data_IF_476640765816
#
_entry.id   IF_476640765816
#
_cell.length_a   1.000
_cell.length_b   1.000
_cell.length_c   1.000
_cell.angle_alpha   90.00
_cell.angle_beta   90.00
_cell.angle_gamma   90.00
#
_symmetry.space_group_name_H-M   'P 1'
#
loop_
_entity.id
_entity.type
_entity.pdbx_description
1 polymer ?
#
# COMPACT_ATOMS: atom_id res chain seq x y z
N UNK A 1 -11.05 14.52 -18.24
CA UNK A 1 -11.37 13.80 -17.09
C UNK A 1 -11.64 14.31 -15.52
N UNK A 2 -12.40 14.12 -15.33
CA UNK A 2 -13.15 14.58 -13.68
C UNK A 2 -11.79 13.55 -12.84
N UNK A 3 -11.63 14.20 -11.69
CA UNK A 3 -10.86 13.63 -10.97
C UNK A 3 -11.72 12.73 -10.02
N UNK A 4 -11.25 11.33 -9.26
CA UNK A 4 -12.05 10.26 -8.88
C UNK A 4 -12.15 10.81 -7.57
N UNK A 5 -11.33 11.45 -7.11
CA UNK A 5 -10.97 11.73 -6.11
C UNK A 5 -12.71 13.13 -5.56
N UNK A 6 -12.86 14.05 -6.54
CA UNK A 6 -13.89 15.04 -6.36
C UNK A 6 -15.28 14.12 -6.80
N UNK A 7 -15.77 12.52 -6.98
CA UNK A 7 -16.69 12.29 -6.99
C UNK A 7 -16.78 10.96 -6.15
N UNK A 8 -15.92 10.57 -5.98
CA UNK A 8 -16.36 9.76 -4.71
C UNK A 8 -15.61 10.08 -3.49
N UNK A 9 -16.31 9.88 -2.41
CA UNK A 9 -15.83 10.54 -1.01
C UNK A 9 -14.84 9.41 -0.19
N UNK A 10 -15.10 8.12 -0.37
CA UNK A 10 -13.76 6.82 -0.07
C UNK A 10 -13.26 6.49 -1.16
N UNK A 11 -12.00 6.04 -0.70
CA UNK A 11 -10.85 5.44 -1.76
C UNK A 11 -10.12 4.52 -0.51
N UNK A 12 -9.54 3.61 -1.20
CA UNK A 12 -8.69 2.25 -0.35
C UNK A 12 -7.59 2.14 -0.94
N UNK A 13 -6.24 1.57 -0.36
CA UNK A 13 -5.39 1.13 -1.06
C UNK A 13 -5.44 -0.62 -1.18
N UNK A 14 -5.58 -1.15 -2.50
CA UNK A 14 -5.11 -2.23 -2.69
C UNK A 14 -3.69 -2.49 -2.65
N UNK A 15 -2.71 -3.34 -1.93
CA UNK A 15 -1.88 -3.56 -1.65
C UNK A 15 -1.73 -4.72 -2.62
N UNK A 16 -0.33 -4.30 -4.39
CA UNK A 16 -0.32 -5.35 -5.01
C UNK A 16 1.07 -5.97 -4.35
N UNK A 17 0.99 -7.08 -4.22
CA UNK A 17 2.37 -8.04 -4.14
C UNK A 17 2.81 -8.49 -5.52
N UNK A 18 4.12 -7.53 -5.59
CA UNK A 18 5.19 -7.83 -6.56
C UNK A 18 6.64 -8.03 -6.26
N UNK A 19 6.85 -8.43 -5.06
CA UNK A 19 8.06 -8.82 -4.22
C UNK A 19 8.23 -10.33 -5.09
N UNK A 20 8.29 -11.33 -5.53
CA UNK A 20 8.35 -12.22 -5.92
C UNK A 20 8.66 -12.06 -8.07
N UNK A 21 8.59 -10.87 -8.08
CA UNK A 21 8.22 -10.69 -9.58
C UNK A 21 9.44 -10.26 -10.45
N UNK A 22 9.36 -10.07 -11.95
CA UNK A 22 9.81 -9.32 -12.25
C UNK A 22 9.30 -7.82 -13.34
N UNK A 23 10.13 -7.21 -13.90
CA UNK A 23 10.05 -5.84 -14.41
C UNK A 23 8.52 -6.65 -15.57
N UNK A 24 7.50 -6.00 -15.81
CA UNK A 24 6.26 -6.70 -16.54
C UNK A 24 4.89 -6.29 -16.60
N UNK A 25 4.02 -6.58 -17.68
CA UNK A 25 2.78 -6.84 -17.42
C UNK A 25 2.02 -7.89 -16.58
N UNK A 26 1.09 -7.64 -15.74
CA UNK A 26 0.45 -8.83 -14.84
C UNK A 26 -0.74 -8.61 -14.64
N UNK A 27 -1.90 -9.34 -14.33
CA UNK A 27 -3.35 -8.84 -13.47
C UNK A 27 -2.95 -8.70 -12.10
N UNK A 28 -4.12 -8.47 -11.77
CA UNK A 28 -3.72 -8.47 -10.10
C UNK A 28 -4.99 -8.68 -9.99
N UNK A 29 -5.16 -9.55 -8.70
CA UNK A 29 -6.47 -9.95 -8.33
C UNK A 29 -6.67 -9.73 -6.63
N UNK A 30 -8.05 -9.10 -5.76
CA UNK A 30 -8.19 -8.67 -4.38
C UNK A 30 -9.28 -9.44 -4.16
N UNK A 31 -9.29 -10.07 -3.43
CA UNK A 31 -10.48 -10.29 -2.35
C UNK A 31 -10.87 -9.29 -1.58
N UNK A 32 -12.58 -8.76 -1.98
CA UNK A 32 -13.05 -8.29 -0.84
C UNK A 32 -13.42 -8.71 0.02
N UNK A 33 -13.29 -8.55 1.43
CA UNK A 33 -13.36 -9.04 2.67
C UNK A 33 -15.17 -9.33 2.73
N UNK A 34 -16.14 -10.20 3.01
CA UNK A 34 -17.15 -10.10 3.84
C UNK A 34 -17.35 -9.52 4.76
N UNK A 35 -16.11 -9.21 5.73
CA UNK A 35 -16.37 -8.05 6.86
C UNK A 35 -16.40 -6.83 7.06
N UNK A 36 -16.11 -6.46 5.84
CA UNK A 36 -15.55 -4.83 5.39
C UNK A 36 -17.07 -4.38 5.68
N UNK A 37 -17.82 -3.92 6.58
CA UNK A 37 -19.15 -3.47 6.20
C UNK A 37 -19.27 -2.23 5.74
N UNK A 38 -18.18 -1.47 6.25
CA UNK A 38 -18.09 -0.32 5.72
C UNK A 38 -18.47 -0.45 4.14
N UNK A 39 -17.56 -1.25 3.52
CA UNK A 39 -17.80 -1.28 1.67
C UNK A 39 -19.15 -1.36 1.45
N UNK A 40 -19.24 -2.74 2.09
CA UNK A 40 -20.39 -3.37 1.57
C UNK A 40 -21.66 -2.44 2.35
N UNK A 41 -22.12 -1.43 2.75
CA UNK A 41 -23.22 -0.57 2.87
C UNK A 41 -23.05 0.72 2.16
N UNK A 42 -22.12 1.18 1.73
CA UNK A 42 -22.27 2.28 0.87
C UNK A 42 -22.38 1.97 -1.06
N UNK A 43 -21.68 1.02 -1.49
CA UNK A 43 -21.70 0.84 -2.54
C UNK A 43 -23.51 0.47 -3.10
N UNK A 44 -23.48 0.06 -3.84
CA UNK A 44 -24.65 -0.21 -4.86
C UNK A 44 -24.93 -1.84 -5.03
N UNK A 45 -25.90 -1.99 -5.15
CA UNK A 45 -26.85 -3.79 -5.41
C UNK A 45 -25.40 -4.28 -6.57
N UNK A 46 -25.48 -3.79 -7.97
CA UNK A 46 -24.81 -4.32 -8.69
C UNK A 46 -23.01 -3.82 -8.76
N UNK A 47 -22.88 -3.29 -7.59
CA UNK A 47 -20.98 -2.88 -7.95
C UNK A 47 -21.41 -1.62 -8.64
N UNK A 48 -22.06 -0.91 -9.09
CA UNK A 48 -21.89 0.17 -9.59
C UNK A 48 -21.42 1.16 -8.98
N UNK A 49 -20.95 2.59 -9.43
CA UNK A 49 -20.04 3.08 -9.17
C UNK A 49 -18.72 2.78 -7.82
N UNK A 50 -18.01 1.88 -8.49
CA UNK A 50 -17.00 1.28 -7.84
C UNK A 50 -15.72 1.85 -9.05
N UNK A 51 -14.59 2.50 -8.86
CA UNK A 51 -13.85 2.43 -9.70
C UNK A 51 -12.56 2.05 -9.40
N UNK A 52 -11.32 1.73 -9.95
CA UNK A 52 -9.88 1.28 -9.93
C UNK A 52 -9.12 2.48 -10.30
N UNK A 53 -8.34 2.91 -9.74
CA UNK A 53 -7.38 3.57 -10.53
C UNK A 53 -5.68 3.27 -10.24
N UNK A 54 -4.35 3.18 -11.05
CA UNK A 54 -3.20 2.85 -10.95
C UNK A 54 -3.07 4.26 -9.80
N UNK A 55 -1.38 3.61 -9.21
CA UNK A 55 -1.06 4.31 -7.83
C UNK A 55 -0.75 5.75 -7.60
N UNK A 56 -0.94 5.99 -8.91
CA UNK A 56 -1.29 7.99 -9.02
C UNK A 56 -2.53 8.68 -8.61
N UNK A 57 -3.51 7.34 -8.67
CA UNK A 57 -4.68 7.76 -8.03
C UNK A 57 -5.36 8.58 -9.11
N UNK A 58 -5.33 8.71 -10.90
CA UNK A 58 -6.12 9.80 -11.25
C UNK A 58 -5.99 8.57 -12.88
N UNK A 59 -4.70 7.56 -13.00
CA UNK A 59 -5.03 6.93 -14.29
C UNK A 59 -5.65 5.83 -14.22
N UNK A 60 -6.79 5.84 -14.78
CA UNK A 60 -7.66 4.46 -14.91
C UNK A 60 -6.35 3.16 -15.24
N UNK A 61 -6.51 2.02 -14.88
CA UNK A 61 -6.06 1.14 -15.09
C UNK A 61 -6.56 0.32 -17.34
N UNK A 62 -5.96 -0.20 -17.63
CA UNK A 62 -6.36 -0.72 -18.93
C UNK A 62 -7.79 -0.70 -19.06
N UNK A 63 -7.86 -1.78 -17.85
CA UNK A 63 -9.31 -2.38 -17.57
C UNK A 63 -9.37 -3.12 -16.22
N UNK A 64 -10.48 -2.99 -15.44
CA UNK A 64 -10.77 -4.11 -14.59
C UNK A 64 -11.97 -4.46 -14.18
N UNK A 65 -12.11 -5.44 -13.45
CA UNK A 65 -13.53 -6.70 -13.49
C UNK A 65 -14.02 -6.99 -12.27
N UNK A 66 -15.34 -7.79 -12.26
CA UNK A 66 -15.52 -8.61 -11.01
C UNK A 66 -15.22 -9.86 -11.40
N UNK A 67 -14.71 -10.80 -10.53
CA UNK A 67 -14.84 -12.22 -10.81
C UNK A 67 -15.89 -12.53 -9.38
N UNK A 68 -16.57 -12.53 -9.69
CA UNK A 68 -18.01 -12.73 -8.94
C UNK A 68 -18.77 -11.64 -7.93
N UNK A 69 -19.17 -10.71 -7.94
CA UNK A 69 -19.40 -9.99 -7.58
C UNK A 69 -21.27 -9.87 -6.32
N UNK A 70 -21.45 -10.07 -5.53
CA UNK A 70 -22.85 -10.19 -4.80
C UNK A 70 -22.57 -8.93 -3.30
N UNK A 71 -23.73 -8.02 -3.70
CA UNK A 71 -23.55 -7.47 -2.30
C UNK A 71 -24.27 -8.28 -1.26
N UNK A 72 -25.45 -8.86 -1.72
CA UNK A 72 -26.08 -9.97 -0.92
C UNK A 72 -25.41 -11.42 -0.36
N UNK A 73 -24.30 -11.53 -0.71
CA UNK A 73 -23.60 -12.40 -0.71
C UNK A 73 -22.53 -11.89 0.28
N UNK A 74 -21.90 -10.90 0.27
CA UNK A 74 -20.63 -9.81 0.64
C UNK A 74 -19.64 -11.04 -0.23
N UNK A 75 -19.48 -10.78 -1.32
CA UNK A 75 -18.35 -11.63 -2.21
C UNK A 75 -18.03 -10.74 -3.51
N UNK A 76 -16.78 -10.41 -3.41
CA UNK A 76 -16.22 -9.99 -4.83
C UNK A 76 -14.71 -10.04 -4.54
N UNK A 77 -14.33 -10.71 -6.19
CA UNK A 77 -13.15 -10.55 -6.42
C UNK A 77 -12.93 -9.62 -7.58
N UNK A 78 -11.98 -8.69 -6.70
CA UNK A 78 -11.52 -7.49 -7.85
C UNK A 78 -10.40 -7.49 -8.68
N UNK A 79 -10.46 -7.83 -10.11
CA UNK A 79 -9.82 -8.15 -10.92
C UNK A 79 -8.98 -6.85 -11.98
N UNK A 80 -7.82 -6.55 -12.29
CA UNK A 80 -7.10 -5.23 -13.02
C UNK A 80 -5.98 -5.84 -13.90
N UNK A 81 -6.47 -5.29 -14.89
CA UNK A 81 -5.81 -6.05 -16.21
C UNK A 81 -4.92 -4.88 -16.76
N UNK A 82 -3.25 -5.72 -16.71
CA UNK A 82 -1.97 -5.30 -17.84
C UNK A 82 -1.49 -3.92 -16.32
N UNK A 83 -1.37 -4.51 -15.23
CA UNK A 83 -0.55 -3.92 -14.09
C UNK A 83 0.97 -4.09 -13.97
N UNK A 84 1.68 -2.67 -14.67
CA UNK A 84 3.28 -2.92 -14.77
C UNK A 84 3.70 -2.68 -13.59
N UNK A 85 4.18 -4.04 -13.04
CA UNK A 85 5.25 -4.14 -11.76
C UNK A 85 6.35 -3.63 -12.42
N UNK A 86 7.08 -2.77 -11.17
CA UNK A 86 8.70 -2.87 -11.59
C UNK A 86 9.43 -4.27 -11.12
N UNK A 87 8.91 -5.18 -10.25
CA UNK A 87 9.51 -6.39 -9.66
C UNK A 87 10.01 -5.68 -8.42
N UNK A 88 10.11 -6.67 -7.46
CA UNK A 88 10.49 -6.35 -6.28
C UNK A 88 10.36 -5.69 -5.30
N UNK A 89 9.27 -5.08 -5.70
CA UNK A 89 8.61 -4.10 -4.78
C UNK A 89 6.54 -4.60 -4.50
N UNK A 90 6.46 -3.86 -3.44
CA UNK A 90 4.86 -3.75 -3.01
C UNK A 90 4.60 -2.38 -3.14
N UNK A 91 3.13 -2.72 -4.03
CA UNK A 91 2.71 -1.01 -4.66
C UNK A 91 1.33 -1.39 -4.48
N UNK A 92 0.65 -0.22 -4.70
CA UNK A 92 -0.79 -0.13 -4.40
C UNK A 92 -1.71 0.30 -5.89
N UNK A 93 -2.42 -0.48 -5.81
CA UNK A 93 -3.56 0.21 -7.08
C UNK A 93 -5.15 1.23 -5.80
N UNK A 94 -5.68 2.47 -6.62
CA UNK A 94 -6.98 2.59 -5.95
C UNK A 94 -8.02 2.16 -5.92
N UNK A 95 -8.76 2.10 -5.16
CA UNK A 95 -10.03 1.41 -5.13
C UNK A 95 -10.85 2.64 -4.58
N UNK A 96 -12.10 2.93 -5.73
CA UNK A 96 -12.70 4.22 -5.43
C UNK A 96 -14.01 3.66 -4.81
N UNK A 97 -14.98 4.65 -4.60
CA UNK A 97 -16.20 3.90 -4.19
C UNK A 97 -17.10 4.96 -3.11
N UNK A 98 -18.58 4.77 -2.66
CA UNK A 98 -19.71 5.96 -1.88
C UNK A 98 -20.53 6.84 -2.90
N UNK A 99 -19.88 6.56 -4.13
CA UNK A 99 -20.50 7.63 -4.83
C UNK A 99 -21.93 7.53 -4.38
N UNK A 100 -23.05 8.94 -4.73
CA UNK A 100 -24.69 8.63 -4.60
C UNK A 100 -25.27 7.85 -5.38
N UNK A 101 -26.30 6.80 -4.41
CA UNK A 101 -27.24 6.32 -5.12
C UNK A 101 -28.01 6.53 -6.25
N UNK A 102 -27.89 5.97 -7.77
CA UNK A 102 -29.04 6.56 -8.23
C UNK A 102 -27.92 7.35 -9.75
N UNK A 103 -26.68 7.31 -9.78
CA UNK A 103 -25.92 8.24 -10.26
C UNK A 103 -24.60 7.45 -10.82
N UNK A 104 -24.81 6.19 -10.73
CA UNK A 104 -23.62 4.77 -10.97
C UNK A 104 -23.76 4.11 -12.28
N UNK A 105 -22.98 4.47 -12.79
CA UNK A 105 -22.48 3.42 -14.28
C UNK A 105 -21.58 2.54 -13.82
N UNK A 106 -21.83 1.48 -14.65
CA UNK A 106 -20.71 0.12 -14.66
C UNK A 106 -19.41 0.94 -14.97
N UNK A 107 -18.09 0.65 -14.04
CA UNK A 107 -17.22 0.94 -14.83
C UNK A 107 -16.04 -0.11 -15.13
N UNK A 108 -16.72 -1.27 -14.93
CA UNK A 108 -15.46 -2.71 -15.31
C UNK A 108 -15.92 -2.93 -16.91
N UNK A 109 -14.77 -3.48 -17.20
CA UNK A 109 -15.06 -4.05 -18.50
C UNK A 109 -15.29 -5.50 -18.21
N UNK A 110 -14.28 -6.65 -19.06
CA UNK A 110 -14.53 -8.11 -19.05
C UNK A 110 -13.20 -8.16 -20.10
N UNK A 111 -12.23 -9.23 -19.31
CA UNK A 111 -11.44 -9.68 -19.40
C UNK A 111 -11.15 -11.00 -18.85
N UNK A 112 -9.70 -12.00 -19.13
CA UNK A 112 -9.08 -13.51 -18.24
C UNK A 112 -8.05 -13.10 -17.99
N UNK A 113 -8.17 -13.74 -16.30
CA UNK A 113 -7.09 -12.97 -15.92
C UNK A 113 -5.93 -14.15 -15.69
N UNK A 114 -4.70 -13.92 -16.43
CA UNK A 114 -3.74 -14.76 -16.11
C UNK A 114 -2.22 -14.57 -15.57
N UNK A 115 -2.51 -15.97 -14.50
CA UNK A 115 -1.22 -15.60 -13.32
C UNK A 115 -1.63 -14.36 -12.48
N UNK A 116 -2.72 -13.83 -12.19
CA UNK A 116 -2.89 -12.43 -11.74
C UNK A 116 -1.72 -12.72 -9.90
N UNK A 117 -1.41 -11.64 -9.57
CA UNK A 117 -0.70 -11.18 -8.72
C UNK A 117 -1.57 -11.17 -7.63
N UNK A 118 -0.95 -11.12 -6.26
CA UNK A 118 -2.31 -10.88 -5.25
C UNK A 118 -2.30 -9.38 -5.16
N UNK A 119 -3.61 -9.28 -4.91
CA UNK A 119 -3.84 -7.85 -4.45
C UNK A 119 -4.43 -8.18 -2.65
N UNK A 120 -4.45 -7.16 -1.75
CA UNK A 120 -4.83 -6.89 -0.21
C UNK A 120 -5.16 -5.68 0.15
N UNK A 121 -6.65 -5.98 0.61
CA UNK A 121 -6.72 -4.95 1.28
C UNK A 121 -6.73 -4.87 2.88
N UNK A 122 -5.64 -3.84 3.79
CA UNK A 122 -5.62 -3.87 4.61
C UNK A 122 -6.91 -3.61 5.60
N UNK A 123 -7.35 -4.02 6.44
CA UNK A 123 -8.77 -3.24 7.35
C UNK A 123 -8.31 -2.32 8.55
N UNK A 124 -7.11 -2.84 9.39
CA UNK A 124 -6.37 -2.42 10.62
C UNK A 124 -6.09 -1.40 10.08
N UNK A 125 -6.24 -0.55 11.79
CA UNK A 125 -5.84 0.69 12.28
C UNK A 125 -4.11 0.15 12.52
N UNK A 126 -3.33 1.43 12.83
CA UNK A 126 -1.81 0.97 12.95
C UNK A 126 -1.90 0.53 14.40
N UNK A 127 -1.06 -0.83 14.87
CA UNK A 127 -1.27 -0.90 16.11
C UNK A 127 0.02 -0.21 17.14
N UNK A 128 0.39 -0.64 18.53
CA UNK A 128 1.29 -0.34 19.42
C UNK A 128 2.37 -0.05 18.45
N UNK A 129 3.29 -0.56 17.49
CA UNK A 129 4.61 -0.71 16.98
C UNK A 129 4.47 0.55 16.05
N UNK A 130 4.21 1.78 16.25
CA UNK A 130 3.95 2.84 14.93
C UNK A 130 5.38 3.58 15.46
N UNK A 131 6.24 4.05 14.02
CA UNK A 131 7.10 4.80 13.86
C UNK A 131 6.91 5.95 13.15
N UNK A 132 7.37 7.37 13.26
CA UNK A 132 6.94 8.13 12.14
C UNK A 132 7.95 8.45 11.54
N UNK A 133 7.68 8.46 10.34
CA UNK A 133 8.87 8.77 9.00
C UNK A 133 9.61 10.00 9.32
N UNK A 134 11.21 9.64 9.50
CA UNK A 134 11.83 10.66 9.97
C UNK A 134 13.17 10.82 9.19
N UNK A 135 13.64 11.85 8.33
CA UNK A 135 14.92 11.69 7.65
C UNK A 135 15.99 11.21 8.37
N UNK A 136 16.81 10.01 7.86
CA UNK A 136 18.17 10.08 8.83
C UNK A 136 18.94 11.45 8.66
N UNK A 137 19.50 11.36 9.93
CA UNK A 137 20.71 12.43 10.29
C UNK A 137 21.98 12.16 8.78
N UNK A 138 22.36 13.72 8.10
CA UNK A 138 23.25 13.09 7.14
C UNK A 138 24.81 12.21 8.08
N UNK A 139 25.46 11.89 7.62
CA UNK A 139 26.48 10.86 8.07
C UNK A 139 26.50 10.02 9.34
N UNK A 140 24.66 9.70 10.17
CA UNK A 140 24.59 9.13 11.17
C UNK A 140 24.92 7.47 10.53
N UNK A 141 25.38 6.93 11.30
CA UNK A 141 25.48 5.34 11.40
C UNK A 141 24.70 4.45 11.99
N UNK A 142 23.64 5.29 13.20
CA UNK A 142 22.79 4.80 13.77
C UNK A 142 21.24 5.47 13.09
N UNK A 143 20.70 4.25 12.65
CA UNK A 143 19.20 4.69 12.82
C UNK A 143 18.30 5.32 13.58
N UNK A 144 17.91 6.53 13.04
CA UNK A 144 16.73 7.28 14.38
C UNK A 144 15.82 6.48 15.13
N UNK A 145 15.11 5.43 14.32
CA UNK A 145 14.09 4.20 14.51
C UNK A 145 14.96 3.27 15.26
N UNK A 146 13.86 2.74 16.83
CA UNK A 146 14.70 1.25 16.94
C UNK A 146 13.20 0.98 17.35
N UNK A 147 13.25 -0.33 17.77
CA UNK A 147 12.49 -1.70 17.94
C UNK A 147 13.05 -2.96 18.55
N UNK A 148 12.83 -3.67 19.52
CA UNK A 148 13.11 -4.86 20.13
C UNK A 148 12.02 -5.62 20.02
N UNK A 149 12.89 -6.90 19.50
CA UNK A 149 11.67 -8.28 19.66
C UNK A 149 13.07 -9.45 20.25
N UNK A 150 12.31 -10.80 20.29
CA UNK A 150 12.82 -11.80 20.99
C UNK A 150 12.74 -12.61 19.47
N UNK A 151 13.54 -13.54 19.48
CA UNK A 151 14.11 -14.54 18.22
C UNK A 151 13.20 -14.95 17.34
N UNK A 152 12.37 -15.32 17.86
CA UNK A 152 11.26 -16.49 17.05
C UNK A 152 10.03 -15.73 17.56
N UNK A 153 9.82 -13.95 17.65
CA UNK A 153 8.98 -13.10 17.56
C UNK A 153 8.21 -12.34 15.50
N UNK A 154 7.15 -12.75 15.67
CA UNK A 154 6.72 -12.30 14.35
C UNK A 154 5.91 -10.87 14.62
N UNK A 155 6.26 -9.62 13.95
CA UNK A 155 6.00 -8.22 14.01
C UNK A 155 5.64 -7.89 13.11
N UNK A 156 4.13 -6.66 13.15
CA UNK A 156 4.76 -5.57 12.41
C UNK A 156 5.12 -4.58 13.04
N UNK A 157 5.39 -3.85 12.18
CA UNK A 157 5.74 -2.29 12.39
C UNK A 157 5.38 -1.40 11.33
N UNK A 158 4.47 -0.31 12.18
CA UNK A 158 3.66 0.42 11.37
C UNK A 158 4.08 1.56 10.81
N UNK A 159 4.94 2.28 9.65
CA UNK A 159 5.25 3.31 9.84
C UNK A 159 4.28 4.21 8.84
N UNK A 160 4.40 5.52 9.70
CA UNK A 160 3.69 6.32 9.01
C UNK A 160 4.62 7.03 7.73
N UNK A 161 3.76 7.27 6.45
CA UNK A 161 4.86 8.21 5.79
C UNK A 161 4.02 9.43 5.33
N UNK A 162 2.67 9.66 5.92
CA UNK A 162 1.78 11.12 5.38
C UNK A 162 2.93 11.71 5.03
N UNK A 163 3.43 12.47 6.52
CA UNK A 163 4.42 13.83 5.95
C UNK A 163 5.17 13.95 5.14
N UNK A 164 5.84 12.81 4.71
CA UNK A 164 6.39 12.83 3.42
C UNK A 164 6.42 13.06 2.27
N UNK A 165 4.66 12.34 2.49
CA UNK A 165 4.38 12.67 0.76
C UNK A 165 3.95 14.42 0.69
N UNK A 166 3.97 14.94 -0.46
CA UNK A 166 3.80 16.59 -0.58
C UNK A 166 2.41 16.54 -0.79
N UNK A 167 2.18 17.69 0.08
CA UNK A 167 0.14 18.05 -0.12
C UNK A 167 -0.04 19.55 -0.15
N UNK A 168 -1.13 19.85 -1.21
CA UNK A 168 -1.58 21.37 -1.13
C UNK A 168 -1.92 21.87 0.06
N UNK A 169 -1.53 23.27 0.04
CA UNK A 169 -2.10 24.20 0.99
C UNK A 169 -3.97 24.16 0.62
N UNK A 170 -4.29 24.11 -0.32
CA UNK A 170 -5.59 24.45 -0.74
C UNK A 170 -6.10 23.18 -1.53
N UNK A 171 -7.48 22.43 -1.23
CA UNK A 171 -8.15 21.21 -1.91
C UNK A 171 -7.89 21.44 -3.38
N UNK A 172 -7.17 20.78 -4.03
CA UNK A 172 -7.16 20.71 -5.70
C UNK A 172 -8.30 19.06 -5.87
N UNK A 173 -9.58 20.00 -6.10
CA UNK A 173 -10.61 18.92 -7.25
C UNK A 173 -11.22 17.70 -6.09
N UNK A 174 -11.15 18.38 -4.49
CA UNK A 174 -11.42 17.91 -3.59
C UNK A 174 -10.37 17.04 -2.92
N UNK A 175 -9.27 17.19 -3.42
CA UNK A 175 -7.94 16.18 -2.73
C UNK A 175 -7.38 17.09 -1.82
N UNK A 176 -6.58 17.06 -0.63
CA UNK A 176 -5.36 17.64 -0.56
C UNK A 176 -4.07 16.92 -0.67
N UNK A 177 -3.99 16.32 -1.62
CA UNK A 177 -2.96 15.12 -1.69
C UNK A 177 -1.88 15.38 -3.02
N UNK A 178 -0.91 15.82 -2.99
CA UNK A 178 -0.15 15.88 -4.54
C UNK A 178 0.42 14.90 -5.20
N UNK A 179 1.10 14.29 -3.87
CA UNK A 179 1.79 13.26 -3.88
C UNK A 179 0.90 11.87 -3.74
N UNK A 180 0.89 10.79 -4.07
CA UNK A 180 0.80 9.11 -3.86
C UNK A 180 2.12 8.58 -3.86
N UNK A 181 1.79 7.59 -2.69
CA UNK A 181 2.72 6.56 -2.14
C UNK A 181 2.24 5.56 -3.95
N UNK A 182 3.81 5.83 -4.44
CA UNK A 182 3.78 4.54 -5.26
C UNK A 182 4.22 3.05 -5.42
N UNK A 183 5.60 3.04 -4.66
CA UNK A 183 5.81 1.24 -4.42
C UNK A 183 6.87 1.28 -2.84
N UNK A 184 7.06 0.32 -2.42
CA UNK A 184 7.60 0.36 -0.97
C UNK A 184 8.39 -1.10 -1.26
N UNK A 185 9.41 -0.90 -0.84
CA UNK A 185 11.16 -1.70 -0.66
C UNK A 185 11.49 -2.01 0.83
N UNK A 186 11.12 -3.05 1.56
CA UNK A 186 12.04 -3.38 2.67
C UNK A 186 12.83 -4.51 2.51
N UNK A 187 14.28 -3.64 3.06
CA UNK A 187 15.29 -4.68 2.96
C UNK A 187 15.80 -5.18 4.56
N UNK A 188 16.03 -6.16 5.42
CA UNK A 188 16.93 -5.96 6.85
C UNK A 188 18.30 -6.89 6.15
N UNK A 189 19.12 -6.50 6.86
CA UNK A 189 20.86 -6.49 6.96
C UNK A 189 21.60 -6.81 8.12
N UNK A 190 22.32 -7.26 8.45
CA UNK A 190 23.74 -6.86 9.14
C UNK A 190 24.78 -7.46 8.68
N UNK A 191 25.70 -6.70 9.01
CA UNK A 191 27.36 -6.36 8.72
C UNK A 191 27.20 -6.18 7.14
N UNK A 192 25.94 -5.63 6.90
CA UNK A 192 26.15 -5.08 5.09
C UNK A 192 25.52 -6.44 4.33
N UNK A 193 25.41 -7.96 5.02
CA UNK A 193 24.79 -8.71 4.60
C UNK A 193 22.93 -9.16 4.87
N UNK A 194 22.30 -9.50 3.48
CA UNK A 194 20.89 -9.07 3.86
C UNK A 194 20.34 -10.60 4.42
N UNK A 195 19.30 -10.50 4.85
CA UNK A 195 18.82 -11.22 5.52
C UNK A 195 16.78 -11.12 5.62
N UNK A 196 16.98 -11.84 4.44
CA UNK A 196 15.73 -12.25 3.96
C UNK A 196 14.91 -13.27 4.85
N UNK A 197 15.45 -14.16 5.19
CA UNK A 197 14.73 -14.39 6.43
C UNK A 197 13.94 -13.86 7.30
N UNK A 198 14.18 -13.03 7.56
CA UNK A 198 13.64 -11.72 8.67
C UNK A 198 12.61 -10.88 8.05
N UNK A 199 12.62 -11.33 6.97
CA UNK A 199 11.10 -10.13 5.94
C UNK A 199 10.16 -11.43 5.54
N UNK A 200 8.99 -10.72 5.47
CA UNK A 200 8.16 -11.51 4.29
C UNK A 200 6.99 -10.56 3.45
N UNK A 201 7.45 -10.25 2.29
CA UNK A 201 6.89 -9.14 1.62
C UNK A 201 5.63 -9.61 1.24
N UNK A 202 5.18 -10.48 1.43
CA UNK A 202 3.43 -11.15 1.18
C UNK A 202 2.97 -11.05 2.27
N UNK A 203 3.50 -10.17 3.35
CA UNK A 203 2.40 -9.69 4.94
C UNK A 203 2.77 -8.17 4.72
N UNK A 204 3.48 -7.27 3.30
CA UNK A 204 3.35 -6.04 3.60
C UNK A 204 2.69 -5.40 3.38
N UNK A 205 1.79 -4.29 3.94
CA UNK A 205 0.81 -3.81 3.12
C UNK A 205 0.38 -2.24 3.24
N UNK A 206 0.37 -1.25 1.93
CA UNK A 206 -0.36 0.22 2.39
C UNK A 206 -1.46 0.00 2.87
N UNK A 207 -1.57 0.83 3.49
CA UNK A 207 -2.94 1.37 4.39
C UNK A 207 -2.73 2.55 4.12
N UNK A 208 -4.16 3.37 3.76
CA UNK A 208 -4.48 4.47 3.27
C UNK A 208 -5.71 4.74 4.30
N UNK A 209 -5.77 5.49 5.40
CA UNK A 209 -6.96 5.59 6.05
C UNK A 209 -7.92 6.64 6.05
N UNK A 210 -9.34 6.71 5.77
CA UNK A 210 -9.94 7.98 5.50
C UNK A 210 -9.57 9.12 6.10
N UNK A 211 -8.72 9.40 7.12
CA UNK A 211 -8.42 10.61 7.75
C UNK A 211 -6.99 11.08 6.86
N UNK A 212 -6.66 10.87 5.45
CA UNK A 212 -6.18 11.35 4.85
C UNK A 212 -4.80 10.91 5.27
N UNK A 213 -4.47 9.47 6.11
CA UNK A 213 -2.88 9.30 7.00
C UNK A 213 -2.84 7.54 5.33
N UNK A 214 -1.44 8.14 5.29
CA UNK A 214 -1.22 6.87 4.25
C UNK A 214 0.38 6.10 5.58
N UNK A 215 0.09 4.84 5.72
CA UNK A 215 0.65 4.10 5.95
C UNK A 215 1.38 3.00 6.07
N UNK A 216 2.30 2.40 5.83
CA UNK A 216 3.66 1.16 5.66
C UNK A 216 3.66 0.16 6.37
N UNK A 217 2.70 -0.83 7.09
CA UNK A 217 2.60 -2.08 7.57
C UNK A 217 3.88 -2.89 6.96
N UNK A 218 4.90 -3.41 7.94
CA UNK A 218 6.01 -4.22 7.49
C UNK A 218 6.06 -5.09 8.45
N UNK A 219 6.49 -6.28 7.72
CA UNK A 219 6.54 -8.08 8.98
C UNK A 219 7.78 -8.27 8.83
N UNK A 220 8.39 -8.21 9.92
CA UNK A 220 9.58 -8.06 10.58
C UNK A 220 9.66 -10.26 11.47
N UNK A 221 10.49 -11.19 11.08
CA UNK A 221 9.75 -12.59 11.60
C UNK A 221 11.51 -12.79 12.14
N UNK A 222 11.54 -13.81 12.54
CA UNK A 222 13.07 -14.29 12.91
C UNK A 222 14.54 -13.28 13.64
N UNK A 223 15.58 -13.97 13.26
CA UNK A 223 16.66 -13.21 13.60
C UNK A 223 17.32 -13.97 15.10
N UNK A 224 18.54 -13.56 15.19
CA UNK A 224 19.79 -14.43 16.32
C UNK A 224 19.52 -13.74 17.25
N UNK A 225 19.55 -13.67 18.71
CA UNK A 225 19.79 -13.39 20.04
C UNK A 225 20.92 -12.74 19.89
N UNK A 226 20.55 -11.59 20.65
CA UNK A 226 22.43 -10.91 20.83
C UNK A 226 22.68 -10.25 19.42
N UNK A 227 21.66 -10.00 18.64
CA UNK A 227 22.29 -9.77 17.01
C UNK A 227 21.90 -8.26 16.86
N UNK A 228 22.30 -7.33 16.21
CA UNK A 228 21.19 -6.21 16.00
C UNK A 228 21.00 -5.92 14.06
N UNK A 229 19.97 -5.76 13.65
CA UNK A 229 20.01 -5.74 12.13
C UNK A 229 19.73 -4.35 11.95
N UNK A 230 19.86 -3.80 11.17
CA UNK A 230 19.52 -2.95 10.48
C UNK A 230 18.24 -3.13 9.24
N UNK A 231 16.91 -2.80 9.45
CA UNK A 231 16.23 -2.53 8.52
C UNK A 231 15.73 -1.16 7.67
N UNK A 232 16.07 -1.73 6.16
CA UNK A 232 16.04 -0.43 5.64
C UNK A 232 14.47 -0.38 4.54
N UNK A 233 13.75 0.95 4.78
CA UNK A 233 12.42 1.20 4.14
C UNK A 233 13.15 2.16 2.88
N UNK A 234 12.65 2.04 1.61
CA UNK A 234 12.81 2.86 0.98
C UNK A 234 11.35 3.11 0.60
N UNK A 235 10.95 4.00 -0.17
CA UNK A 235 9.30 4.06 -0.55
C UNK A 235 9.80 5.44 -1.78
N UNK A 236 8.77 4.98 -3.13
CA UNK A 236 8.67 5.98 -4.11
C UNK A 236 7.35 6.80 -4.22
N UNK A 237 7.33 8.07 -4.26
CA UNK A 237 5.94 8.84 -4.56
C UNK A 237 5.72 9.74 -5.47
N UNK A 238 5.08 10.11 -6.11
CA UNK A 238 4.84 10.88 -6.86
C UNK A 238 5.26 12.52 -6.00
N UNK A 239 5.62 13.14 -7.22
CA UNK A 239 5.52 14.83 -6.57
C UNK A 239 4.66 15.80 -7.64
N UNK A 240 4.76 15.29 -9.13
CA UNK A 240 4.79 16.18 -10.00
C UNK A 240 2.93 16.64 -9.66
N UNK A 241 2.76 17.86 -10.49
CA UNK A 241 1.40 18.54 -10.48
C UNK A 241 0.39 17.01 -11.38
N UNK A 242 -0.58 17.00 -10.19
CA UNK A 242 -1.71 16.08 -11.06
C UNK A 242 -2.56 16.51 -12.11
N UNK A 243 -2.01 17.78 -12.52
CA UNK A 243 -2.47 17.93 -13.91
C UNK A 243 -2.21 17.73 -15.12
N UNK A 244 -2.17 15.94 -15.63
CA UNK A 244 -2.29 15.77 -16.11
C UNK A 244 -1.13 15.94 -17.95
N UNK A 245 0.04 16.48 -17.20
CA UNK A 245 0.67 17.51 -18.46
C UNK A 245 2.16 16.53 -17.87
N UNK A 246 2.45 15.14 -18.43
CA UNK A 246 3.74 14.44 -18.72
C UNK A 246 4.32 14.10 -18.41
N UNK A 247 5.07 14.62 -17.08
CA UNK A 247 6.13 14.43 -16.15
C UNK A 247 5.85 14.16 -14.91
N UNK A 248 5.93 12.72 -14.88
CA UNK A 248 5.99 12.27 -13.48
C UNK A 248 7.20 12.08 -12.45
N UNK A 249 7.33 13.20 -11.72
CA UNK A 249 8.52 13.39 -11.24
C UNK A 249 8.44 12.07 -10.03
N UNK A 250 9.29 11.57 -9.81
CA UNK A 250 9.46 10.97 -8.31
C UNK A 250 10.23 11.32 -7.50
N UNK A 251 9.97 11.23 -6.11
CA UNK A 251 11.18 11.40 -5.34
C UNK A 251 10.86 9.87 -4.64
N UNK A 252 12.22 9.50 -4.15
CA UNK A 252 12.27 8.53 -3.21
C UNK A 252 13.16 8.70 -1.39
N UNK A 253 11.96 8.13 -0.80
CA UNK A 253 12.84 8.52 0.56
C UNK A 253 13.03 7.72 1.33
N UNK A 254 13.95 7.43 2.33
CA UNK A 254 14.51 6.40 2.96
C UNK A 254 14.11 6.89 4.20
N UNK A 255 14.06 5.85 5.23
CA UNK A 255 13.93 5.27 6.48
C UNK A 255 14.86 4.20 6.73
N UNK A 256 15.94 4.34 8.01
CA UNK A 256 16.16 3.26 8.78
C UNK A 256 15.66 2.48 10.21
N UNK A 257 15.88 1.61 10.93
CA UNK A 257 15.27 1.08 11.68
C UNK A 257 16.43 0.21 12.64
N UNK A 258 16.77 0.12 13.73
CA UNK A 258 17.26 -0.36 14.49
C UNK A 258 16.62 -1.54 14.86
N UNK A 259 17.04 -2.53 14.59
CA UNK A 259 16.42 -4.07 14.58
C UNK A 259 17.12 -4.50 15.97
N UNK A 260 16.72 -4.61 17.31
CA UNK A 260 17.40 -5.21 18.62
C UNK A 260 16.30 -6.74 18.84
N UNK A 261 17.62 -7.58 18.80
CA UNK A 261 17.16 -9.25 18.92
C UNK A 261 17.97 -9.66 20.19
N UNK A 262 16.32 -9.52 21.02
CA UNK A 262 17.12 -9.92 22.79
C UNK A 262 16.21 -10.64 23.15
N UNK A 263 16.22 -12.05 23.45
CA UNK A 263 15.50 -13.09 24.13
C UNK A 263 15.71 -12.85 25.58
N UNK A 264 14.80 -12.69 26.61
CA UNK A 264 14.81 -13.32 27.60
C UNK A 264 15.78 -14.37 28.38
N UNK A 265 16.47 -14.10 29.90
CA UNK A 265 17.61 -14.54 30.02
C UNK A 265 16.44 -15.82 31.23
N UNK A 266 15.93 -17.18 31.01
CA UNK A 266 15.92 -17.79 31.75
C UNK A 266 15.93 -17.77 33.28
N UNK A 267 15.23 -17.23 34.29
CA UNK A 267 15.99 -16.94 36.14
C UNK A 267 15.58 -18.15 36.44
#
# INVERSE_FOLDING_TARGET
MSWLDEAYPFRVAVTVDGSADTFGSFDVSAIISEEWDFFWTLIDTDGFGIRVALEDGIKAPTSYQWSGFSKANKTGTLEVEDYVSTGNIVSLVWLYFGINAGDETDGSGTFTPVSPLNGYIEQALPGLRQVLFAPERPDSDIPLSEFSKISAEQMFVWVDVTDEIPSSSEAIQGATDLGELFSVVFTVSTGGTPQGSMIDETLHRIVYTQGGRTWVKLFVQAGSDGTDFVGDMSFTYYTGSRDGAGDSLFAVSNQRFLIKVRDPVEV
#
